data_IF_887265435542
#
_entry.id   IF_887265435542
#
_cell.length_a   1.000
_cell.length_b   1.000
_cell.length_c   1.000
_cell.angle_alpha   90.00
_cell.angle_beta   90.00
_cell.angle_gamma   90.00
#
_symmetry.space_group_name_H-M   'P 1'
#
loop_
_entity.id
_entity.type
_entity.pdbx_description
1 polymer ?
#
# COMPACT_ATOMS: atom_id res chain seq x y z
N UNK A 1 -20.82 -13.39 -6.61
CA UNK A 1 -19.19 -13.53 -6.14
C UNK A 1 -18.28 -12.96 -7.35
N UNK A 2 -18.52 -12.67 -8.46
CA UNK A 2 -17.52 -12.10 -9.48
C UNK A 2 -16.76 -10.51 -8.86
N UNK A 3 -18.28 -9.81 -8.69
CA UNK A 3 -17.96 -8.79 -8.15
C UNK A 3 -17.21 -8.67 -6.98
N UNK A 4 -16.82 -9.20 -5.77
CA UNK A 4 -16.52 -8.73 -4.97
C UNK A 4 -14.77 -9.94 -4.97
N UNK A 5 -14.46 -10.56 -6.11
CA UNK A 5 -13.34 -11.11 -6.82
C UNK A 5 -12.73 -9.73 -7.36
N UNK A 6 -13.38 -8.70 -8.09
CA UNK A 6 -13.13 -7.86 -8.97
C UNK A 6 -12.53 -6.81 -7.73
N UNK A 7 -13.08 -6.57 -6.18
CA UNK A 7 -13.11 -5.75 -5.48
C UNK A 7 -11.37 -5.72 -5.38
N UNK A 8 -11.46 -6.91 -4.77
CA UNK A 8 -10.58 -7.54 -3.88
C UNK A 8 -8.93 -7.45 -4.80
N UNK A 9 -8.70 -7.55 -5.87
CA UNK A 9 -8.05 -8.02 -6.88
C UNK A 9 -7.62 -6.49 -6.90
N UNK A 10 -8.62 -5.22 -7.60
CA UNK A 10 -8.48 -3.52 -7.09
C UNK A 10 -7.59 -3.34 -5.62
N UNK A 11 -8.12 -3.90 -4.71
CA UNK A 11 -7.17 -3.48 -3.30
C UNK A 11 -6.20 -3.93 -3.58
N UNK A 12 -6.10 -5.45 -3.44
CA UNK A 12 -4.46 -6.11 -4.07
C UNK A 12 -3.69 -4.87 -4.82
N UNK A 13 -3.99 -4.60 -6.23
CA UNK A 13 -3.56 -3.71 -7.18
C UNK A 13 -3.06 -2.04 -6.22
N UNK A 14 -4.06 -1.81 -6.15
CA UNK A 14 -3.83 -0.40 -4.79
C UNK A 14 -2.63 -0.51 -4.03
N UNK A 15 -2.80 -1.29 -3.06
CA UNK A 15 -2.04 -1.83 -2.31
C UNK A 15 -0.43 -1.89 -2.58
N UNK A 16 -0.33 -2.51 -3.82
CA UNK A 16 0.93 -3.09 -4.25
C UNK A 16 1.30 -1.90 -4.87
N UNK A 17 0.75 -1.08 -5.59
CA UNK A 17 1.48 0.22 -5.82
C UNK A 17 1.22 1.78 -4.84
N UNK A 18 0.81 1.01 -3.77
CA UNK A 18 1.50 1.85 -2.44
C UNK A 18 2.50 1.73 -1.95
N UNK A 19 2.39 0.76 -1.48
CA UNK A 19 3.88 -0.16 -1.44
C UNK A 19 4.81 0.24 -2.26
N UNK A 20 4.66 0.48 -3.12
CA UNK A 20 5.96 0.75 -4.36
C UNK A 20 6.06 1.90 -4.04
N UNK A 21 4.90 2.59 -4.73
CA UNK A 21 5.36 4.38 -4.79
C UNK A 21 6.08 4.70 -3.47
N UNK A 22 5.89 4.31 -2.12
CA UNK A 22 5.89 5.07 -0.96
C UNK A 22 7.66 4.04 -0.47
N UNK A 23 7.56 3.47 -1.06
CA UNK A 23 9.37 2.67 -0.99
C UNK A 23 10.68 3.15 -1.85
N UNK A 24 9.84 3.65 -2.80
CA UNK A 24 10.43 4.52 -3.73
C UNK A 24 10.66 5.80 -3.44
N UNK A 25 9.60 6.52 -3.29
CA UNK A 25 9.80 7.75 -1.97
C UNK A 25 10.56 8.15 -0.74
N UNK A 26 10.73 6.39 -0.04
CA UNK A 26 11.21 6.77 1.38
C UNK A 26 13.10 6.41 1.27
N UNK A 27 13.21 5.81 -0.11
CA UNK A 27 14.84 5.93 -0.38
C UNK A 27 15.18 7.14 -1.28
N UNK A 28 14.57 8.17 -1.53
CA UNK A 28 14.84 8.97 -2.22
C UNK A 28 15.36 10.13 -1.24
N UNK A 29 14.51 10.24 -0.04
CA UNK A 29 14.32 11.01 0.81
C UNK A 29 15.40 11.25 1.70
N UNK A 30 16.93 12.23 1.56
CA UNK A 30 18.09 11.68 2.84
C UNK A 30 17.38 12.40 3.80
N UNK A 31 18.36 11.53 4.90
CA UNK A 31 17.85 12.29 6.13
C UNK A 31 17.68 12.82 6.80
N UNK A 32 18.33 14.05 7.09
CA UNK A 32 18.53 15.51 7.92
C UNK A 32 17.15 16.47 7.57
N UNK A 33 16.82 16.55 6.47
CA UNK A 33 15.65 17.31 6.12
C UNK A 33 14.51 17.19 6.07
N UNK A 34 13.92 16.22 5.79
CA UNK A 34 12.45 15.62 5.42
C UNK A 34 12.27 14.43 6.11
N UNK A 35 12.32 14.50 7.35
CA UNK A 35 11.87 13.07 8.39
C UNK A 35 10.13 13.30 7.70
N UNK A 36 9.18 14.67 7.91
CA UNK A 36 7.96 14.71 7.68
C UNK A 36 7.79 13.74 6.40
N UNK A 37 8.56 14.10 5.60
CA UNK A 37 7.96 13.42 4.02
C UNK A 37 8.52 11.55 4.11
N UNK A 38 9.18 11.79 5.45
CA UNK A 38 9.73 10.07 5.03
C UNK A 38 8.58 9.38 6.32
N UNK A 39 8.16 9.77 7.08
CA UNK A 39 6.85 9.59 8.01
C UNK A 39 5.60 9.25 6.64
N UNK A 40 5.39 10.43 6.18
CA UNK A 40 4.64 10.40 4.92
C UNK A 40 4.96 9.23 3.83
N UNK A 41 5.81 9.14 3.80
CA UNK A 41 5.84 7.55 2.85
C UNK A 41 6.05 6.38 3.41
N UNK A 42 6.01 6.43 4.68
CA UNK A 42 6.19 5.04 5.77
C UNK A 42 4.29 4.97 5.84
N UNK A 43 3.67 6.01 6.26
CA UNK A 43 2.37 5.91 6.06
C UNK A 43 1.39 4.99 4.22
N UNK A 44 2.22 5.94 3.60
CA UNK A 44 1.91 5.83 2.50
C UNK A 44 2.12 3.46 2.41
N UNK A 45 3.28 3.49 2.65
CA UNK A 45 3.97 1.85 2.72
C UNK A 45 2.84 1.14 3.87
N UNK A 46 2.59 1.67 4.88
CA UNK A 46 2.03 0.92 5.88
C UNK A 46 0.29 0.96 5.29
N UNK A 47 -0.45 1.62 5.17
CA UNK A 47 -1.55 1.76 4.49
C UNK A 47 -1.71 1.17 3.13
N UNK A 48 -0.49 0.97 2.25
CA UNK A 48 -0.67 0.39 1.02
C UNK A 48 -0.75 -1.32 1.25
N UNK A 49 0.42 -1.92 2.29
CA UNK A 49 0.23 -3.00 3.15
C UNK A 49 -0.90 -3.56 3.92
N UNK A 50 -1.56 -2.78 4.54
CA UNK A 50 -2.93 -2.93 4.97
C UNK A 50 -3.64 -3.15 3.58
N UNK A 51 -4.17 -2.22 3.06
CA UNK A 51 -4.69 -2.58 1.80
C UNK A 51 -4.40 -3.87 0.70
N UNK A 52 -3.50 -4.40 0.81
CA UNK A 52 -3.25 -5.69 0.70
C UNK A 52 -3.58 -6.93 1.68
N UNK A 53 -3.34 -6.71 2.68
CA UNK A 53 -3.81 -7.56 3.02
C UNK A 53 -5.23 -7.87 3.52
N UNK A 54 -6.17 -6.33 3.17
CA UNK A 54 -7.68 -6.47 3.32
C UNK A 54 -7.57 -7.34 2.08
N UNK A 55 -7.45 -6.62 0.84
CA UNK A 55 -7.86 -7.13 -0.46
C UNK A 55 -7.35 -9.12 -0.36
N UNK A 56 -6.21 -9.12 0.05
CA UNK A 56 -5.93 -10.91 0.26
C UNK A 56 -7.06 -11.31 1.25
N UNK A 57 -7.06 -11.14 2.27
CA UNK A 57 -8.28 -11.59 3.29
C UNK A 57 -9.81 -11.77 2.49
N UNK A 58 -10.15 -10.89 1.88
CA UNK A 58 -11.47 -10.64 1.13
C UNK A 58 -11.34 -11.89 -0.21
N UNK A 59 -10.21 -11.84 -1.01
CA UNK A 59 -9.76 -12.80 -1.85
C UNK A 59 -10.05 -14.64 -1.65
N UNK A 60 -9.88 -15.15 -0.50
CA UNK A 60 -9.89 -16.14 0.41
C UNK A 60 -10.75 -16.40 1.48
N UNK A 61 -11.63 -15.88 1.62
CA UNK A 61 -12.31 -15.98 2.68
C UNK A 61 -13.74 -15.02 2.10
N UNK A 62 -14.05 -14.43 1.06
CA UNK A 62 -15.48 -13.96 0.28
C UNK A 62 -15.50 -14.22 -1.04
#
# INVERSE_FOLDING_TARGET
MQVMQIVSLGLLALGIIGVVVGGVKFRQQTEWEHWAAKMTALFIIGGGALLVAIGAAMFFFV
#
